data_IF_822733239790
#
_entry.id   IF_822733239790
#
_cell.length_a   1.000
_cell.length_b   1.000
_cell.length_c   1.000
_cell.angle_alpha   90.00
_cell.angle_beta   90.00
_cell.angle_gamma   90.00
#
_symmetry.space_group_name_H-M   'P 1'
#
loop_
_entity.id
_entity.type
_entity.pdbx_description
1 polymer ?
#
# COMPACT_ATOMS: atom_id res chain seq x y z
N UNK A 1 -64.16 -3.63 48.38
CA UNK A 1 -63.96 -4.71 47.66
C UNK A 1 -64.15 -4.60 46.01
N UNK A 2 -63.26 -5.14 45.48
CA UNK A 2 -62.24 -6.39 45.89
C UNK A 2 -60.72 -5.65 45.23
N UNK A 3 -59.76 -6.19 45.49
CA UNK A 3 -59.02 -7.14 45.98
C UNK A 3 -58.60 -8.28 44.64
N UNK A 4 -57.32 -8.18 44.98
CA UNK A 4 -56.59 -9.73 44.09
C UNK A 4 -55.24 -9.46 44.07
N UNK A 5 -54.26 -9.71 45.25
CA UNK A 5 -53.62 -10.60 45.38
C UNK A 5 -51.88 -11.02 44.44
N UNK A 6 -50.80 -10.56 44.97
CA UNK A 6 -49.59 -11.79 45.38
C UNK A 6 -49.42 -12.13 44.26
N UNK A 7 -48.27 -12.67 43.81
CA UNK A 7 -47.11 -13.81 44.48
C UNK A 7 -45.94 -12.99 44.43
N UNK A 8 -44.76 -13.38 45.09
CA UNK A 8 -42.99 -13.43 45.19
C UNK A 8 -42.58 -14.69 44.52
N UNK A 9 -41.51 -14.46 44.35
CA UNK A 9 -39.83 -15.33 43.76
C UNK A 9 -40.14 -16.51 43.74
N UNK A 10 -38.81 -16.98 43.16
CA UNK A 10 -37.87 -17.23 43.74
C UNK A 10 -36.64 -17.14 42.61
N UNK A 11 -35.18 -16.92 43.39
CA UNK A 11 -34.10 -17.40 42.62
C UNK A 11 -33.87 -18.41 42.11
N UNK A 12 -32.76 -18.08 41.35
CA UNK A 12 -32.12 -19.41 40.25
C UNK A 12 -30.78 -18.80 40.66
N UNK A 13 -30.23 -19.16 41.25
CA UNK A 13 -28.50 -19.28 41.60
C UNK A 13 -28.39 -20.58 40.30
N UNK A 14 -27.47 -19.92 39.58
CA UNK A 14 -26.68 -20.83 38.61
C UNK A 14 -24.88 -20.80 38.66
N UNK A 15 -24.17 -21.88 38.87
CA UNK A 15 -23.07 -21.68 39.30
C UNK A 15 -21.87 -21.78 38.33
N UNK A 16 -20.90 -20.96 38.65
CA UNK A 16 -19.71 -21.47 37.37
C UNK A 16 -19.30 -22.79 37.94
N UNK A 17 -18.91 -23.16 36.30
CA UNK A 17 -18.13 -24.42 36.16
C UNK A 17 -17.84 -24.44 34.70
N UNK A 18 -16.40 -23.93 33.94
CA UNK A 18 -15.62 -24.52 34.05
C UNK A 18 -14.29 -23.73 33.44
N UNK A 19 -13.90 -24.22 34.20
CA UNK A 19 -12.30 -24.14 34.42
C UNK A 19 -11.98 -25.44 33.51
N UNK A 20 -10.14 -25.27 33.22
CA UNK A 20 -9.63 -26.20 33.16
C UNK A 20 -9.31 -26.75 31.45
N UNK A 21 -9.92 -26.15 29.98
CA UNK A 21 -9.21 -26.77 28.62
C UNK A 21 -8.54 -26.18 27.74
N UNK A 22 -8.10 -24.78 28.43
CA UNK A 22 -7.27 -23.91 27.73
C UNK A 22 -5.95 -23.60 27.69
N UNK A 23 -5.26 -24.85 29.04
CA UNK A 23 -4.13 -24.93 29.05
C UNK A 23 -3.04 -25.45 28.58
N UNK A 24 -3.64 -26.81 28.45
CA UNK A 24 -3.25 -28.08 28.65
C UNK A 24 -2.69 -27.98 26.86
N UNK A 25 -3.56 -27.38 25.94
CA UNK A 25 -2.88 -27.35 24.46
C UNK A 25 -1.83 -26.45 24.25
N UNK A 26 -1.24 -25.78 25.30
CA UNK A 26 -0.15 -25.10 25.02
C UNK A 26 1.53 -25.36 25.39
N UNK A 27 1.42 -26.71 26.64
CA UNK A 27 2.74 -27.32 27.08
C UNK A 27 3.15 -28.34 25.99
N UNK A 28 1.93 -29.20 25.75
CA UNK A 28 2.70 -30.37 24.74
C UNK A 28 3.14 -29.51 23.44
N UNK A 29 2.77 -28.52 22.57
CA UNK A 29 3.56 -27.79 21.13
C UNK A 29 5.45 -27.31 21.87
N UNK A 30 5.68 -27.32 22.86
CA UNK A 30 6.62 -26.66 23.28
C UNK A 30 7.56 -28.06 23.65
N UNK A 31 7.41 -29.18 23.63
CA UNK A 31 8.10 -30.54 23.97
C UNK A 31 8.26 -31.01 22.63
N UNK A 32 7.98 -30.69 21.44
CA UNK A 32 8.38 -31.40 20.05
C UNK A 32 8.92 -30.54 19.43
N UNK A 33 9.97 -29.34 19.75
CA UNK A 33 10.58 -28.90 19.07
C UNK A 33 12.01 -28.60 19.86
N UNK A 34 12.30 -29.71 20.65
CA UNK A 34 13.76 -29.76 21.55
C UNK A 34 14.13 -31.28 21.21
N UNK A 35 13.43 -32.07 20.82
CA UNK A 35 14.19 -33.27 20.28
C UNK A 35 15.29 -33.09 18.76
N UNK A 36 14.40 -32.51 18.07
CA UNK A 36 15.22 -32.01 16.53
C UNK A 36 16.28 -31.59 16.31
N UNK A 37 17.16 -30.89 17.75
CA UNK A 37 18.31 -30.19 16.94
C UNK A 37 19.03 -30.96 17.98
N UNK A 38 19.36 -32.17 19.16
CA UNK A 38 20.08 -32.81 19.15
C UNK A 38 20.54 -34.05 18.28
N UNK A 39 20.06 -34.06 17.34
CA UNK A 39 19.96 -35.73 16.39
C UNK A 39 21.56 -35.32 14.90
N UNK A 40 21.86 -33.92 15.39
CA UNK A 40 22.89 -33.70 14.29
C UNK A 40 24.39 -33.72 14.82
N UNK A 41 24.56 -34.03 15.84
CA UNK A 41 26.00 -34.68 16.68
C UNK A 41 26.26 -36.03 16.59
N UNK A 42 26.34 -37.00 15.52
CA UNK A 42 27.50 -37.89 16.39
C UNK A 42 27.65 -38.88 14.45
N UNK A 43 29.20 -38.77 14.06
CA UNK A 43 29.71 -39.45 13.33
C UNK A 43 30.56 -38.93 12.25
N UNK A 44 31.88 -38.72 13.69
CA UNK A 44 33.46 -39.65 13.74
C UNK A 44 33.90 -39.55 11.94
N UNK A 45 34.89 -39.12 11.81
CA UNK A 45 36.42 -39.23 11.67
C UNK A 45 36.72 -40.12 10.16
N UNK A 46 37.90 -40.43 9.46
CA UNK A 46 38.46 -40.93 8.59
C UNK A 46 38.35 -40.36 7.19
N UNK A 47 39.22 -39.87 6.21
CA UNK A 47 40.20 -40.25 5.69
C UNK A 47 41.05 -39.40 4.92
N UNK A 48 42.56 -39.06 4.93
CA UNK A 48 43.53 -38.13 4.14
C UNK A 48 43.30 -38.78 2.66
N UNK A 49 43.61 -37.72 1.51
CA UNK A 49 43.73 -38.31 0.15
C UNK A 49 45.21 -38.40 0.13
N UNK A 50 45.75 -39.43 -0.37
CA UNK A 50 47.63 -39.60 -1.13
C UNK A 50 47.60 -37.95 -1.60
N UNK A 51 49.01 -37.99 -1.72
CA UNK A 51 50.36 -36.91 -2.32
C UNK A 51 50.67 -37.27 -3.84
N UNK A 52 49.99 -35.90 -4.82
CA UNK A 52 49.99 -36.76 -5.88
C UNK A 52 51.53 -35.74 -6.51
N UNK A 53 52.51 -36.43 -6.95
CA UNK A 53 54.41 -35.91 -7.21
C UNK A 53 53.68 -34.66 -8.43
N UNK A 54 55.42 -34.08 -8.03
CA UNK A 54 55.14 -32.95 -8.87
C UNK A 54 55.52 -33.09 -10.43
N UNK A 55 55.63 -34.36 -11.19
CA UNK A 55 55.35 -34.66 -12.75
C UNK A 55 54.35 -34.74 -13.24
N UNK A 56 53.53 -34.94 -12.37
CA UNK A 56 51.72 -34.90 -13.48
C UNK A 56 51.28 -33.54 -13.46
N UNK A 57 51.62 -32.66 -12.73
CA UNK A 57 51.12 -31.04 -12.80
C UNK A 57 51.47 -30.42 -14.00
N UNK A 58 52.77 -30.63 -15.34
CA UNK A 58 53.11 -30.10 -16.15
C UNK A 58 52.13 -30.64 -17.55
N UNK A 59 51.62 -31.52 -17.43
CA UNK A 59 51.06 -32.01 -18.46
C UNK A 59 50.11 -31.77 -18.76
N UNK A 60 48.92 -31.55 -17.76
CA UNK A 60 47.79 -30.79 -17.37
C UNK A 60 47.93 -29.40 -18.01
N UNK A 61 48.47 -28.73 -17.39
CA UNK A 61 48.68 -27.14 -17.75
C UNK A 61 48.79 -26.73 -19.10
N UNK A 62 49.40 -27.57 -19.87
CA UNK A 62 49.26 -27.21 -21.29
C UNK A 62 48.42 -27.80 -22.35
N UNK A 63 47.39 -28.84 -21.53
CA UNK A 63 46.24 -29.26 -22.67
C UNK A 63 45.01 -28.43 -22.36
N UNK A 64 45.10 -27.57 -21.49
CA UNK A 64 43.88 -26.33 -20.83
C UNK A 64 44.29 -24.68 -21.41
N UNK A 65 45.68 -24.87 -22.16
CA UNK A 65 46.08 -23.54 -22.41
C UNK A 65 45.47 -23.75 -24.26
N UNK A 66 45.62 -24.50 -24.41
CA UNK A 66 45.27 -24.57 -26.27
C UNK A 66 43.64 -24.56 -26.58
N UNK A 67 42.98 -25.39 -25.44
CA UNK A 67 41.81 -25.46 -25.51
C UNK A 67 41.08 -23.84 -25.17
N UNK A 68 41.75 -23.25 -24.44
CA UNK A 68 41.32 -21.65 -24.00
C UNK A 68 41.78 -20.70 -25.12
N UNK A 69 42.51 -20.98 -25.85
CA UNK A 69 43.02 -20.02 -27.35
C UNK A 69 42.10 -20.54 -28.06
N UNK A 70 41.64 -21.83 -28.98
CA UNK A 70 40.83 -21.57 -29.79
C UNK A 70 39.21 -21.50 -29.62
N UNK A 71 38.78 -21.36 -28.18
CA UNK A 71 37.64 -20.78 -27.82
C UNK A 71 37.79 -19.24 -28.22
N UNK A 72 38.65 -18.38 -27.84
CA UNK A 72 39.20 -17.03 -28.12
C UNK A 72 38.77 -16.38 -29.79
N UNK A 73 39.33 -17.54 -30.62
CA UNK A 73 39.47 -17.26 -31.68
C UNK A 73 37.86 -16.86 -32.89
N UNK A 74 36.70 -18.08 -32.32
CA UNK A 74 34.98 -17.34 -32.74
C UNK A 74 34.07 -16.33 -32.23
N UNK A 75 35.19 -15.36 -31.59
CA UNK A 75 34.42 -14.34 -31.22
C UNK A 75 34.46 -12.96 -31.76
N UNK A 76 33.34 -12.91 -33.01
CA UNK A 76 34.11 -11.58 -33.76
C UNK A 76 33.06 -11.66 -35.05
N UNK A 77 31.87 -11.40 -34.56
CA UNK A 77 30.97 -11.05 -35.89
C UNK A 77 29.79 -10.68 -34.79
N UNK A 78 29.48 -9.09 -35.27
CA UNK A 78 27.95 -8.64 -34.58
C UNK A 78 27.29 -9.17 -35.73
N UNK A 79 25.80 -9.52 -35.19
CA UNK A 79 24.47 -9.09 -35.05
C UNK A 79 23.87 -8.80 -34.26
N UNK A 80 24.11 -7.51 -33.78
CA UNK A 80 23.18 -7.29 -32.63
C UNK A 80 21.79 -7.48 -32.82
N UNK A 81 21.20 -8.09 -33.05
CA UNK A 81 19.94 -8.17 -33.03
C UNK A 81 19.21 -7.89 -31.81
N UNK A 82 17.71 -6.99 -31.87
CA UNK A 82 17.81 -5.91 -30.93
C UNK A 82 17.57 -6.41 -29.93
N UNK A 83 18.13 -6.38 -29.08
CA UNK A 83 17.05 -6.64 -27.29
C UNK A 83 15.86 -5.76 -26.74
N UNK A 84 15.53 -5.39 -27.81
CA UNK A 84 14.72 -4.37 -27.21
C UNK A 84 12.85 -4.15 -27.87
N UNK A 85 12.64 -5.80 -27.86
CA UNK A 85 11.58 -6.33 -28.03
C UNK A 85 10.95 -7.35 -27.45
N UNK A 86 11.17 -7.38 -26.36
CA UNK A 86 9.81 -8.03 -24.81
C UNK A 86 10.68 -7.65 -23.21
N UNK A 87 11.18 -6.42 -23.00
CA UNK A 87 11.11 -5.91 -21.67
C UNK A 87 9.63 -5.76 -21.77
N UNK A 88 9.12 -6.22 -20.75
CA UNK A 88 7.54 -5.97 -20.14
C UNK A 88 8.00 -4.79 -19.27
N UNK A 89 7.64 -4.16 -19.94
CA UNK A 89 7.53 -2.54 -19.51
C UNK A 89 7.42 -2.45 -17.56
N UNK A 90 8.44 -2.11 -16.73
CA UNK A 90 8.40 -2.81 -15.63
C UNK A 90 7.30 -1.86 -14.97
N UNK A 91 6.55 -2.19 -14.17
CA UNK A 91 5.27 -1.39 -13.67
C UNK A 91 6.00 -0.01 -12.92
N UNK A 92 5.00 1.13 -13.19
CA UNK A 92 5.47 2.33 -12.86
C UNK A 92 4.83 2.48 -11.40
N UNK A 93 5.98 2.69 -10.55
CA UNK A 93 5.55 3.26 -8.94
C UNK A 93 4.85 3.98 -8.65
N UNK A 94 3.38 3.68 -8.24
CA UNK A 94 2.50 4.91 -7.74
C UNK A 94 2.38 5.11 -6.06
N UNK A 95 2.67 6.89 -6.20
CA UNK A 95 2.52 7.11 -4.66
C UNK A 95 0.99 7.85 -4.34
N UNK A 96 0.24 6.78 -3.86
CA UNK A 96 -1.49 7.17 -3.93
C UNK A 96 -1.51 7.92 -3.13
N UNK A 97 -1.93 9.24 -2.60
CA UNK A 97 -2.27 10.02 -1.70
C UNK A 97 -3.52 10.45 -1.08
N UNK A 98 -4.24 10.52 -0.55
CA UNK A 98 -5.68 11.08 0.03
C UNK A 98 -5.76 12.68 0.75
N UNK A 99 -6.41 13.27 0.42
CA UNK A 99 -6.83 14.42 1.21
C UNK A 99 -7.78 14.68 2.23
N UNK A 100 -8.09 14.98 3.02
CA UNK A 100 -9.27 14.71 3.73
C UNK A 100 -8.91 15.96 5.34
N UNK A 101 -9.89 15.81 6.11
CA UNK A 101 -9.32 16.79 7.67
C UNK A 101 -9.22 15.64 8.49
N UNK A 102 -8.55 16.08 9.43
CA UNK A 102 -7.74 14.67 10.60
C UNK A 102 -8.75 14.83 11.56
N UNK A 103 -9.04 13.86 12.41
CA UNK A 103 -9.35 13.70 13.47
C UNK A 103 -11.34 12.73 13.31
N UNK A 104 -11.83 12.76 14.46
CA UNK A 104 -13.18 11.59 14.77
C UNK A 104 -14.28 11.99 13.82
N UNK A 105 -14.46 13.79 13.85
CA UNK A 105 -15.28 14.37 13.69
C UNK A 105 -15.56 14.41 12.24
N UNK A 106 -14.89 14.58 11.43
CA UNK A 106 -13.92 14.27 10.03
C UNK A 106 -14.11 13.35 9.61
N UNK A 107 -14.16 12.57 10.17
CA UNK A 107 -14.40 10.40 9.81
C UNK A 107 -15.80 10.64 8.81
N UNK A 108 -15.48 9.43 7.76
CA UNK A 108 -16.64 9.83 6.56
C UNK A 108 -17.47 10.56 6.30
N UNK A 109 -16.79 12.04 6.03
CA UNK A 109 -17.25 13.20 5.76
C UNK A 109 -17.35 13.34 4.50
N UNK A 110 -17.99 14.19 3.26
CA UNK A 110 -17.78 13.97 2.08
C UNK A 110 -16.62 14.74 1.41
N UNK A 111 -16.21 15.93 2.46
CA UNK A 111 -14.78 16.14 1.99
C UNK A 111 -13.22 14.82 2.43
N UNK A 112 -14.00 13.73 3.11
CA UNK A 112 -12.94 13.41 3.32
C UNK A 112 -13.07 12.11 2.48
N UNK A 113 -13.92 11.92 1.49
CA UNK A 113 -14.02 10.82 0.31
C UNK A 113 -12.82 9.87 -0.11
N UNK A 114 -11.64 10.73 -0.24
CA UNK A 114 -10.49 10.06 -0.53
C UNK A 114 -10.09 9.53 0.36
N UNK A 115 -10.29 9.79 1.69
CA UNK A 115 -9.76 8.91 2.52
C UNK A 115 -10.42 7.67 2.88
N UNK A 116 -11.77 7.68 2.74
CA UNK A 116 -12.88 6.61 2.86
C UNK A 116 -12.53 5.68 1.57
N UNK A 117 -12.15 6.01 0.40
CA UNK A 117 -11.67 5.33 -0.46
C UNK A 117 -10.84 4.48 -0.82
N UNK A 118 -9.27 5.38 0.07
CA UNK A 118 -8.23 4.92 0.40
C UNK A 118 -8.14 3.97 1.31
N UNK A 119 -8.83 3.64 2.45
CA UNK A 119 -9.19 2.71 3.47
C UNK A 119 -9.73 1.60 3.01
N UNK A 120 -10.96 1.41 2.16
CA UNK A 120 -11.55 1.03 1.49
C UNK A 120 -10.67 -0.12 0.47
N UNK A 121 -9.64 0.65 -0.83
CA UNK A 121 -8.54 0.55 -1.33
C UNK A 121 -7.77 -0.27 -0.56
N UNK A 122 -6.92 -0.06 0.37
CA UNK A 122 -6.19 -1.00 1.49
C UNK A 122 -6.35 -2.18 1.87
N UNK A 123 -7.75 -2.41 2.12
CA UNK A 123 -8.74 -3.50 2.24
C UNK A 123 -8.60 -4.31 1.25
N UNK A 124 -9.11 -3.85 0.00
CA UNK A 124 -9.72 -4.33 -1.65
C UNK A 124 -7.95 -5.04 -1.65
N UNK A 125 -6.83 -4.76 -1.57
CA UNK A 125 -5.37 -5.26 -2.20
C UNK A 125 -5.01 -5.79 -1.09
N UNK A 126 -5.66 -6.42 0.30
CA UNK A 126 -4.62 -6.63 1.06
C UNK A 126 -3.92 -5.97 2.23
N UNK A 127 -3.71 -4.81 1.70
CA UNK A 127 -2.76 -3.84 2.38
C UNK A 127 -2.23 -4.13 4.13
N UNK A 128 -1.04 -4.19 4.64
CA UNK A 128 -1.14 -3.33 5.78
C UNK A 128 -1.76 -2.28 6.74
N UNK A 129 -2.39 -2.08 7.96
CA UNK A 129 -3.20 -1.42 8.69
C UNK A 129 -2.14 -0.27 8.52
N UNK A 130 -2.57 1.43 8.37
CA UNK A 130 -1.72 2.42 7.98
C UNK A 130 -1.25 2.81 9.20
N UNK A 131 0.29 3.36 9.30
CA UNK A 131 1.17 3.08 9.91
C UNK A 131 1.36 5.15 10.30
N UNK A 132 1.42 5.61 11.28
CA UNK A 132 2.23 7.00 10.96
C UNK A 132 3.53 6.44 10.63
N UNK A 133 4.07 7.74 9.62
CA UNK A 133 5.50 7.87 9.72
C UNK A 133 5.98 9.10 10.01
N UNK A 134 6.97 9.64 10.43
CA UNK A 134 7.32 11.01 10.99
C UNK A 134 7.95 11.73 9.32
N UNK A 135 8.69 10.55 8.79
CA UNK A 135 9.26 10.77 7.37
C UNK A 135 8.97 10.82 6.21
N UNK A 136 7.59 10.74 6.41
CA UNK A 136 6.28 10.85 5.56
C UNK A 136 5.57 12.05 5.68
N UNK A 137 6.24 13.22 6.52
CA UNK A 137 5.21 14.60 6.80
C UNK A 137 4.24 14.33 7.81
N UNK A 138 4.40 13.27 8.70
CA UNK A 138 3.75 12.41 9.65
C UNK A 138 2.01 11.63 8.97
N UNK A 139 2.32 11.73 7.87
CA UNK A 139 1.18 10.99 7.29
C UNK A 139 1.20 9.34 7.39
N UNK A 140 -0.07 9.12 7.54
CA UNK A 140 -0.48 7.57 7.96
C UNK A 140 -0.36 6.53 6.25
N UNK A 141 0.63 6.06 6.80
CA UNK A 141 0.92 4.92 5.40
C UNK A 141 0.98 3.54 5.36
N UNK A 142 0.08 3.24 4.21
CA UNK A 142 0.00 1.74 4.04
C UNK A 142 0.54 1.33 2.56
N UNK A 143 1.25 0.02 2.69
CA UNK A 143 1.85 -0.60 1.75
C UNK A 143 1.88 -2.37 1.73
N UNK A 144 2.34 -2.92 0.73
CA UNK A 144 1.97 -4.37 0.30
C UNK A 144 2.72 -5.04 1.16
N UNK A 145 1.74 -6.12 1.64
CA UNK A 145 2.75 -7.21 2.96
C UNK A 145 3.76 -7.84 2.43
N UNK A 146 4.01 -8.32 0.91
CA UNK A 146 5.04 -9.02 0.19
C UNK A 146 5.41 -8.49 -0.94
N UNK A 147 6.79 -8.15 -0.93
CA UNK A 147 7.33 -7.80 -1.70
C UNK A 147 7.81 -8.24 -2.79
N UNK A 148 6.49 -8.14 -4.70
CA UNK A 148 6.83 -8.72 -5.34
C UNK A 148 5.64 -9.34 -6.35
N UNK A 149 4.30 -9.16 -5.85
CA UNK A 149 2.77 -10.42 -6.11
C UNK A 149 2.23 -8.88 -7.37
N UNK A 150 2.45 -7.58 -6.78
CA UNK A 150 1.88 -6.76 -8.08
C UNK A 150 2.21 -5.18 -7.74
N UNK A 151 2.09 -4.51 -8.72
CA UNK A 151 2.47 -2.88 -8.99
C UNK A 151 2.60 -2.64 -7.64
N UNK A 152 3.80 -2.05 -6.97
CA UNK A 152 4.26 -0.99 -5.25
C UNK A 152 3.15 -0.34 -5.41
N UNK A 153 2.11 -0.24 -5.02
CA UNK A 153 1.41 0.91 -5.08
C UNK A 153 1.63 1.55 -3.18
N UNK A 154 2.33 2.77 -2.68
CA UNK A 154 2.02 3.25 -1.95
C UNK A 154 1.13 4.05 -1.34
N UNK A 155 0.86 3.61 -0.67
CA UNK A 155 -1.03 4.50 -0.30
C UNK A 155 -0.50 5.25 1.22
N UNK A 156 -0.89 6.77 0.89
CA UNK A 156 -0.57 7.46 2.01
C UNK A 156 -1.88 8.48 1.95
N UNK A 157 -2.41 8.67 3.86
CA UNK A 157 -3.41 9.83 4.24
C UNK A 157 -2.16 10.91 4.37
N UNK A 158 -3.47 11.98 4.24
CA UNK A 158 -2.73 13.29 5.11
C UNK A 158 -3.51 13.30 6.75
N UNK A 159 -2.90 13.63 7.37
CA UNK A 159 -3.40 13.71 8.88
C UNK A 159 -3.16 15.54 9.24
N UNK A 160 -2.98 16.57 8.35
CA UNK A 160 -3.36 17.75 8.66
C UNK A 160 -4.52 17.89 7.86
N UNK A 161 -5.13 19.63 8.38
CA UNK A 161 -6.62 20.18 7.62
C UNK A 161 -6.17 20.55 7.01
N UNK A 162 -7.53 20.24 5.39
CA UNK A 162 -7.74 20.42 3.95
C UNK A 162 -6.68 21.70 3.92
N UNK A 163 -6.57 22.79 3.95
CA UNK A 163 -5.90 23.79 3.71
C UNK A 163 -4.45 23.79 3.78
N UNK A 164 -3.80 22.95 5.10
CA UNK A 164 -2.77 22.29 4.68
C UNK A 164 -1.94 21.27 4.17
N UNK A 165 -2.87 20.20 3.62
CA UNK A 165 -2.54 19.17 3.11
C UNK A 165 -1.29 19.11 2.44
N UNK A 166 -0.94 20.32 1.63
CA UNK A 166 0.40 20.47 0.40
C UNK A 166 1.46 20.08 1.10
N UNK A 167 1.54 20.53 2.63
CA UNK A 167 2.76 20.18 3.38
C UNK A 167 3.04 18.70 3.70
N UNK A 168 2.17 18.12 3.84
CA UNK A 168 2.24 16.35 4.20
C UNK A 168 2.44 15.66 2.70
N UNK A 169 1.60 16.21 1.68
CA UNK A 169 1.69 15.35 0.59
C UNK A 169 3.41 15.89 -0.08
N UNK A 170 3.24 17.04 0.15
CA UNK A 170 5.36 17.27 -0.83
C UNK A 170 6.36 16.11 0.22
N UNK A 171 6.39 15.91 1.70
CA UNK A 171 7.17 15.44 2.40
C UNK A 171 7.34 13.99 2.06
N UNK A 172 5.91 13.55 1.95
CA UNK A 172 5.37 12.22 1.71
C UNK A 172 6.53 12.26 0.51
N UNK A 173 6.13 12.61 -0.97
CA UNK A 173 6.36 12.92 -2.25
C UNK A 173 8.21 12.42 -2.04
N UNK A 174 8.62 13.09 -1.75
CA UNK A 174 10.22 13.48 -1.04
C UNK A 174 10.69 12.27 -0.89
N UNK A 175 9.84 11.82 0.53
CA UNK A 175 10.76 10.32 0.90
C UNK A 175 10.43 9.49 0.08
N UNK A 176 9.28 9.46 -0.46
CA UNK A 176 8.82 8.30 -1.40
C UNK A 176 10.05 8.45 -2.71
N UNK A 177 10.02 9.48 -3.56
CA UNK A 177 10.89 9.74 -4.83
C UNK A 177 12.56 8.98 -3.97
N UNK A 178 13.07 9.35 -3.19
CA UNK A 178 14.20 9.24 -2.92
C UNK A 178 14.72 7.96 -2.75
N UNK A 179 13.47 6.97 -2.39
CA UNK A 179 13.67 5.24 -2.78
C UNK A 179 13.31 4.69 -4.32
N UNK A 180 13.29 5.48 -5.11
CA UNK A 180 12.63 5.10 -6.69
C UNK A 180 14.24 4.91 -7.08
N UNK A 181 14.63 3.65 -7.94
CA UNK A 181 15.71 3.65 -8.35
C UNK A 181 16.16 4.46 -9.79
N UNK A 182 15.00 5.32 -9.87
CA UNK A 182 15.20 6.00 -11.38
C UNK A 182 14.37 6.74 -11.48
N UNK A 183 13.99 7.36 -10.83
CA UNK A 183 12.87 8.89 -10.25
C UNK A 183 11.54 8.64 -10.94
N UNK A 184 11.24 7.33 -11.66
CA UNK A 184 10.48 7.31 -12.75
C UNK A 184 8.81 7.05 -11.97
N UNK A 185 8.67 7.59 -11.14
CA UNK A 185 7.25 7.93 -10.22
C UNK A 185 5.74 8.13 -11.15
N UNK A 186 5.15 8.09 -10.43
CA UNK A 186 3.77 9.23 -10.42
C UNK A 186 3.53 9.20 -9.35
N UNK A 187 3.38 10.65 -9.06
CA UNK A 187 2.22 11.07 -7.78
C UNK A 187 0.64 11.30 -7.74
N UNK A 188 -0.44 10.44 -7.09
CA UNK A 188 -1.84 10.46 -7.67
C UNK A 188 -2.19 11.05 -6.44
N UNK A 189 -3.10 12.17 -6.37
CA UNK A 189 -3.67 12.32 -5.24
C UNK A 189 -5.52 12.22 -5.45
N UNK A 190 -5.79 11.74 -4.70
CA UNK A 190 -6.97 11.78 -4.13
C UNK A 190 -8.24 12.30 -3.40
N UNK A 191 -9.22 13.06 -3.94
CA UNK A 191 -9.74 14.15 -3.63
C UNK A 191 -11.59 13.94 -3.63
N UNK A 192 -12.14 14.67 -2.63
CA UNK A 192 -13.64 14.54 -3.43
C UNK A 192 -13.83 15.97 -4.73
N UNK A 193 -14.91 15.35 -5.37
CA UNK A 193 -15.30 16.20 -6.89
C UNK A 193 -16.47 16.45 -6.40
N UNK A 194 -17.00 17.70 -6.51
CA UNK A 194 -18.44 18.22 -6.49
C UNK A 194 -19.05 18.39 -7.85
N UNK A 195 -18.11 18.55 -8.49
CA UNK A 195 -18.73 18.60 -10.33
C UNK A 195 -19.30 16.76 -10.75
N UNK A 196 -19.15 16.13 -9.72
CA UNK A 196 -19.41 14.62 -10.36
C UNK A 196 -20.37 13.80 -9.21
N UNK A 197 -21.69 12.96 -9.70
CA UNK A 197 -22.37 12.24 -9.40
C UNK A 197 -21.54 11.76 -8.47
N UNK A 198 -22.55 10.84 -7.17
CA UNK A 198 -22.06 10.35 -6.08
C UNK A 198 -21.39 9.27 -6.47
N UNK A 199 -19.70 8.56 -5.82
CA UNK A 199 -19.60 7.39 -6.64
C UNK A 199 -18.79 7.79 -8.26
N UNK A 200 -19.15 8.80 -8.87
CA UNK A 200 -18.06 8.64 -10.44
C UNK A 200 -16.65 9.31 -9.77
N UNK A 201 -15.70 8.24 -10.56
CA UNK A 201 -14.42 8.17 -10.86
C UNK A 201 -14.25 9.31 -12.20
N UNK A 202 -13.32 10.61 -11.53
CA UNK A 202 -12.53 11.58 -13.01
C UNK A 202 -11.32 11.33 -12.19
N UNK A 203 -10.46 11.08 -13.25
CA UNK A 203 -9.15 10.95 -13.55
C UNK A 203 -8.81 12.44 -14.31
N UNK A 204 -7.18 13.17 -13.86
CA UNK A 204 -7.00 14.64 -14.68
C UNK A 204 -5.73 14.50 -14.20
N UNK A 205 -4.81 15.03 -15.24
CA UNK A 205 -3.62 15.44 -15.16
C UNK A 205 -3.54 16.56 -14.43
N UNK A 206 -2.82 16.76 -13.64
CA UNK A 206 -2.46 18.37 -13.15
C UNK A 206 -2.03 19.76 -13.66
N UNK A 207 -1.66 19.28 -15.06
CA UNK A 207 -1.08 20.33 -15.85
C UNK A 207 -2.04 21.65 -16.01
N UNK A 208 -2.17 22.93 -15.98
CA UNK A 208 -3.23 23.91 -16.56
C UNK A 208 -4.21 23.72 -15.57
N UNK A 209 -4.66 22.72 -15.10
CA UNK A 209 -5.90 22.61 -13.75
C UNK A 209 -5.77 23.60 -13.02
N UNK A 210 -6.79 24.65 -12.76
CA UNK A 210 -7.74 24.75 -11.50
C UNK A 210 -7.94 23.81 -10.18
N UNK A 211 -7.76 24.30 -9.16
CA UNK A 211 -8.55 23.72 -7.74
C UNK A 211 -9.53 23.92 -7.58
N UNK A 212 -10.19 24.57 -8.91
CA UNK A 212 -11.91 24.45 -8.66
C UNK A 212 -12.85 24.98 -7.04
N UNK A 213 -11.92 25.47 -6.40
CA UNK A 213 -12.33 25.82 -5.20
C UNK A 213 -11.69 25.09 -3.82
N UNK A 214 -11.36 23.49 -4.78
CA UNK A 214 -10.66 23.20 -3.92
C UNK A 214 -9.74 23.21 -2.35
N UNK A 215 -9.77 23.43 -1.05
CA UNK A 215 -8.61 23.74 -0.26
C UNK A 215 -7.67 22.98 -0.40
N UNK A 216 -7.69 21.65 -0.37
CA UNK A 216 -6.35 20.75 -0.47
C UNK A 216 -6.06 20.69 -1.79
N UNK A 217 -6.38 20.87 -2.95
CA UNK A 217 -5.76 21.15 -4.12
C UNK A 217 -5.02 22.28 -4.13
N UNK A 218 -5.45 23.22 -3.30
CA UNK A 218 -5.19 24.91 -3.64
C UNK A 218 -3.50 25.07 -2.64
N UNK A 219 -3.71 24.18 -1.61
CA UNK A 219 -2.37 23.97 -0.87
C UNK A 219 -1.66 23.30 -1.45
N UNK A 220 -1.83 22.04 -2.09
CA UNK A 220 -0.73 21.10 -2.84
C UNK A 220 -0.11 22.08 -4.10
N UNK A 221 -1.35 22.48 -5.01
CA UNK A 221 -0.25 23.39 -5.90
C UNK A 221 0.49 24.25 -5.24
N UNK A 222 0.35 24.97 -4.32
CA UNK A 222 0.80 26.17 -3.59
C UNK A 222 2.13 25.39 -3.25
N UNK A 223 2.49 24.43 -2.72
CA UNK A 223 3.30 23.58 -1.95
C UNK A 223 4.52 22.58 -2.77
N UNK A 224 4.11 21.92 -3.73
CA UNK A 224 4.75 21.32 -4.39
C UNK A 224 5.20 21.86 -5.46
N UNK A 225 5.23 22.95 -5.98
CA UNK A 225 5.39 23.19 -7.27
C UNK A 225 5.31 22.86 -8.51
N UNK A 226 6.11 23.40 -9.34
CA UNK A 226 5.98 21.93 -10.90
C UNK A 226 5.79 20.71 -11.05
N UNK A 227 5.66 20.09 -9.45
CA UNK A 227 5.90 18.85 -9.92
C UNK A 227 4.93 18.08 -10.18
N UNK A 228 4.76 17.71 -11.34
CA UNK A 228 3.26 16.71 -11.91
C UNK A 228 2.92 15.85 -11.19
N UNK A 229 1.49 15.92 -11.33
CA UNK A 229 0.56 14.56 -10.28
C UNK A 229 -0.62 14.76 -11.20
N UNK A 230 -1.22 13.13 -10.61
CA UNK A 230 -2.42 13.10 -11.37
C UNK A 230 -3.56 13.11 -9.66
N UNK A 231 -4.65 13.80 -10.74
CA UNK A 231 -6.08 13.68 -9.51
C UNK A 231 -6.92 12.72 -9.74
N UNK A 232 -7.65 11.98 -8.97
CA UNK A 232 -8.32 11.15 -8.67
C UNK A 232 -9.57 11.81 -7.80
N UNK A 233 -10.66 12.70 -8.55
CA UNK A 233 -11.84 13.10 -8.00
C UNK A 233 -12.62 12.02 -8.25
N UNK A 234 -13.34 11.78 -7.02
CA UNK A 234 -14.31 10.93 -6.29
C UNK A 234 -15.83 11.93 -6.30
N UNK A 235 -16.48 11.47 -7.24
CA UNK A 235 -17.41 12.32 -6.93
C UNK A 235 -18.72 12.20 -5.75
N UNK A 236 -18.97 13.69 -5.59
CA UNK A 236 -19.80 14.00 -4.06
C UNK A 236 -21.15 14.47 -4.46
N UNK A 237 -21.00 14.97 -5.45
CA UNK A 237 -22.24 15.83 -6.07
C UNK A 237 -22.02 17.41 -5.62
N UNK A 238 -23.15 17.82 -5.58
CA UNK A 238 -23.03 19.50 -5.48
C UNK A 238 -24.72 19.89 -5.06
N UNK A 239 -23.96 20.92 -3.59
CA UNK A 239 -25.48 21.41 -3.12
C UNK A 239 -26.06 22.01 -4.26
N UNK A 240 -27.60 22.82 -4.13
CA UNK A 240 -28.35 23.59 -4.88
C UNK A 240 -27.90 24.58 -4.67
N UNK A 241 -27.24 25.10 -3.60
CA UNK A 241 -26.76 26.34 -3.49
C UNK A 241 -25.29 26.39 -3.51
N UNK A 242 -24.89 27.35 -5.06
CA UNK A 242 -23.74 27.59 -5.03
C UNK A 242 -22.60 28.55 -4.25
N UNK A 243 -23.53 29.36 -3.12
CA UNK A 243 -22.53 29.79 -2.42
C UNK A 243 -21.51 29.42 -1.54
N UNK A 244 -20.09 30.16 -1.14
CA UNK A 244 -19.28 29.52 -0.19
C UNK A 244 -19.68 28.84 1.00
N UNK A 245 -20.21 29.35 1.60
CA UNK A 245 -20.81 28.39 3.03
C UNK A 245 -21.45 27.53 2.70
N UNK A 246 -22.71 27.39 1.67
CA UNK A 246 -22.69 26.39 1.26
C UNK A 246 -22.17 25.44 1.12
N UNK A 247 -21.63 25.45 -0.13
CA UNK A 247 -20.78 24.59 -0.35
C UNK A 247 -19.96 23.69 1.18
N UNK A 248 -19.15 24.26 2.01
CA UNK A 248 -18.18 24.36 2.58
C UNK A 248 -19.25 23.72 3.87
N UNK A 249 -20.31 23.99 4.54
CA UNK A 249 -20.68 23.18 5.25
C UNK A 249 -21.34 21.51 4.68
N UNK A 250 -21.59 21.76 3.18
CA UNK A 250 -21.89 20.58 2.45
C UNK A 250 -20.89 19.64 2.60
N UNK A 251 -20.01 19.98 2.27
CA UNK A 251 -18.71 18.65 1.99
C UNK A 251 -17.91 18.21 3.60
N UNK A 252 -18.39 19.58 4.40
CA UNK A 252 -18.44 18.75 6.01
C UNK A 252 -19.52 18.41 6.69
N UNK A 253 -20.61 17.92 6.07
CA UNK A 253 -21.76 16.97 6.63
C UNK A 253 -20.90 15.36 6.32
N UNK A 254 -21.09 14.78 7.47
CA UNK A 254 -20.80 13.38 7.28
C UNK A 254 -21.93 12.64 5.87
N UNK A 255 -21.52 11.76 5.90
CA UNK A 255 -21.90 10.69 4.61
C UNK A 255 -23.07 9.61 5.55
N UNK A 256 -23.94 9.78 5.05
CA UNK A 256 -24.90 8.94 5.10
C UNK A 256 -24.69 7.44 4.38
N UNK A 257 -25.45 6.58 4.98
CA UNK A 257 -25.12 4.92 4.79
C UNK A 257 -24.95 4.73 2.98
N UNK A 258 -25.67 5.24 2.24
CA UNK A 258 -25.48 5.04 0.75
C UNK A 258 -24.73 5.92 0.05
N UNK A 259 -25.15 7.14 0.87
CA UNK A 259 -23.43 7.83 0.63
C UNK A 259 -21.98 7.68 0.30
N UNK A 260 -21.80 6.24 1.87
CA UNK A 260 -20.77 6.09 2.05
C UNK A 260 -21.00 4.76 1.00
N UNK A 261 -21.53 3.74 0.56
CA UNK A 261 -21.47 2.61 0.08
C UNK A 261 -20.81 3.23 -1.24
N UNK A 262 -21.51 3.96 -1.71
CA UNK A 262 -21.60 4.77 -3.14
C UNK A 262 -20.04 5.18 -3.36
N UNK A 263 -19.50 6.20 -2.63
CA UNK A 263 -18.25 6.22 -2.37
C UNK A 263 -17.25 5.11 -2.38
N UNK A 264 -16.94 4.07 -1.30
CA UNK A 264 -16.99 3.18 -0.99
C UNK A 264 -16.48 1.95 -2.18
N UNK A 265 -18.10 1.89 -3.10
CA UNK A 265 -17.51 1.30 -4.75
C UNK A 265 -17.21 2.02 -5.44
N UNK A 266 -16.98 3.20 -5.46
CA UNK A 266 -15.41 3.44 -6.88
C UNK A 266 -14.43 3.31 -6.18
N UNK A 267 -13.72 2.21 -5.31
CA UNK A 267 -12.86 1.47 -5.45
C UNK A 267 -12.44 0.46 -6.64
N UNK A 268 -13.19 -0.01 -7.38
CA UNK A 268 -13.16 -1.33 -8.46
C UNK A 268 -12.52 0.49 -9.68
N UNK A 269 -13.39 0.90 -9.96
CA UNK A 269 -12.84 2.17 -10.66
C UNK A 269 -11.63 2.77 -10.59
N UNK A 270 -11.46 3.23 -9.49
CA UNK A 270 -10.08 3.64 -8.88
C UNK A 270 -8.94 2.77 -9.23
N UNK A 271 -9.14 1.41 -8.66
CA UNK A 271 -7.93 0.49 -8.87
C UNK A 271 -7.60 -0.13 -10.58
N UNK A 272 -8.50 0.14 -11.53
CA UNK A 272 -8.75 0.24 -12.56
C UNK A 272 -8.01 1.20 -13.38
N UNK A 273 -8.04 2.44 -12.82
CA UNK A 273 -7.30 4.04 -13.28
C UNK A 273 -5.69 3.89 -12.47
N UNK A 274 -5.62 3.05 -11.76
CA UNK A 274 -4.28 2.99 -10.98
C UNK A 274 -3.35 2.14 -12.24
N UNK A 275 -4.02 0.71 -12.20
CA UNK A 275 -3.43 -0.04 -13.08
C UNK A 275 -3.29 0.52 -14.85
N UNK A 276 -3.83 1.36 -15.10
CA UNK A 276 -3.75 2.02 -16.49
C UNK A 276 -2.52 2.77 -16.38
N UNK A 277 -2.22 3.99 -15.06
CA UNK A 277 -1.33 4.53 -14.96
C UNK A 277 0.32 4.07 -14.62
N UNK A 278 -0.33 2.90 -14.10
CA UNK A 278 0.99 1.76 -13.94
C UNK A 278 1.80 1.32 -15.61
N UNK A 279 0.81 1.10 -16.22
CA UNK A 279 1.08 0.36 -17.46
C UNK A 279 2.01 1.30 -18.55
N UNK A 280 1.34 2.88 -17.89
CA UNK A 280 2.37 3.63 -19.04
C UNK A 280 0.98 4.63 -19.58
#
# INVERSE_FOLDING_TARGET
MPAMDIVAAPDEVVEDHDQEDAVETRERSAQNASDIVLRTRRRSSVAKPPTKSKKDKQKSKQKQKQVAEAVLAAAGTETAEPESMLAAARPIPLLVCSIGNPGVQYANTLHSAGHTVLNRLASHLGYGQYTREKTWGKGLVSRPMTTGDSGNWVLWQSTDYMNESGKGVKAAYQAWNKNLPEGNGKLVVVHDELEKPLGAVNVKLQQGLSARGHNGLKSIMSTIGNTPFIRIGIGIGRPVSRESDDVARYVLKKMDEKEKAAVEGSVEQVVAQLKKLESG
#
